data_IF_858870333794
#
_entry.id   IF_858870333794
#
_cell.length_a   1.000
_cell.length_b   1.000
_cell.length_c   1.000
_cell.angle_alpha   90.00
_cell.angle_beta   90.00
_cell.angle_gamma   90.00
#
_symmetry.space_group_name_H-M   'P 1'
#
loop_
_entity.id
_entity.type
_entity.pdbx_description
1 polymer ?
#
# COMPACT_ATOMS: atom_id res chain seq x y z
N UNK A 1 10.17 11.55 -2.27
CA UNK A 1 9.80 10.11 -1.26
C UNK A 1 8.94 10.94 0.04
N UNK A 2 9.99 11.73 0.29
CA UNK A 2 9.20 12.48 2.23
C UNK A 2 8.15 12.50 2.59
N UNK A 3 7.45 13.57 1.08
CA UNK A 3 5.87 13.37 1.58
C UNK A 3 5.11 12.23 1.38
N UNK A 4 5.52 11.08 0.72
CA UNK A 4 4.76 10.30 0.19
C UNK A 4 4.88 9.41 1.29
N UNK A 5 5.95 8.81 1.86
CA UNK A 5 6.33 7.90 2.90
C UNK A 5 5.77 8.95 4.41
N UNK A 6 5.61 9.82 4.89
CA UNK A 6 5.44 10.58 5.51
C UNK A 6 3.82 10.71 5.69
N UNK A 7 2.73 10.90 4.31
CA UNK A 7 1.25 10.37 3.99
C UNK A 7 1.54 8.66 4.94
N UNK A 8 1.95 8.35 4.13
CA UNK A 8 1.72 7.01 4.78
C UNK A 8 1.56 6.55 5.48
N UNK A 9 3.18 6.93 6.79
CA UNK A 9 3.07 6.63 7.88
C UNK A 9 2.16 7.22 8.73
N UNK A 10 1.62 8.56 8.38
CA UNK A 10 1.06 9.63 9.55
C UNK A 10 -0.33 8.77 9.51
N UNK A 11 -0.94 8.39 7.81
CA UNK A 11 -2.26 7.70 8.02
C UNK A 11 -1.98 6.23 8.48
N UNK A 12 -1.05 5.63 8.69
CA UNK A 12 -1.00 4.63 9.34
C UNK A 12 -1.13 4.69 11.00
N UNK A 13 -0.16 5.43 11.92
CA UNK A 13 -0.21 6.25 13.09
C UNK A 13 -1.82 6.50 13.41
N UNK A 14 -2.46 7.27 12.85
CA UNK A 14 -3.76 8.00 13.05
C UNK A 14 -4.56 6.61 12.81
N UNK A 15 -4.81 5.49 11.78
CA UNK A 15 -6.11 4.59 11.66
C UNK A 15 -5.18 3.28 13.19
N UNK A 16 -4.36 3.70 13.04
CA UNK A 16 -4.03 2.35 14.16
C UNK A 16 -4.13 2.85 15.91
N UNK A 17 -4.36 4.16 15.72
CA UNK A 17 -4.45 4.88 17.27
C UNK A 17 -6.02 4.80 17.16
N UNK A 18 -6.57 5.17 16.72
CA UNK A 18 -8.02 5.02 16.09
C UNK A 18 -8.79 3.27 16.32
N UNK A 19 -8.11 2.55 15.82
CA UNK A 19 -7.95 1.21 16.39
C UNK A 19 -7.66 0.67 17.28
N UNK A 20 -7.02 1.31 17.92
CA UNK A 20 -6.80 0.39 19.68
C UNK A 20 -7.26 1.14 20.22
N UNK A 21 -7.85 2.45 20.31
CA UNK A 21 -9.38 3.38 20.74
C UNK A 21 -10.05 2.67 21.14
N UNK A 22 -10.63 2.68 19.57
CA UNK A 22 -12.31 1.84 19.19
C UNK A 22 -12.38 0.28 20.21
N UNK A 23 -10.97 -0.43 19.59
CA UNK A 23 -10.95 -2.00 20.32
C UNK A 23 -10.77 -1.74 21.54
N UNK A 24 -9.98 -0.54 22.16
CA UNK A 24 -9.39 -0.67 23.85
C UNK A 24 -9.05 -1.47 23.97
N UNK A 25 -7.92 -1.64 23.01
CA UNK A 25 -6.25 -2.24 22.56
C UNK A 25 -5.19 -1.38 23.48
N UNK A 26 -5.52 -1.06 24.49
CA UNK A 26 -4.12 -0.19 24.98
C UNK A 26 -3.28 -0.72 25.94
N UNK A 27 -3.36 -2.03 26.15
CA UNK A 27 -2.45 -2.87 26.64
C UNK A 27 -0.80 -2.82 26.20
N UNK A 28 0.14 -3.62 27.09
CA UNK A 28 1.24 -3.70 26.03
C UNK A 28 0.86 -5.27 25.66
N UNK A 29 0.35 -5.74 25.58
CA UNK A 29 -0.02 -6.93 24.98
C UNK A 29 -0.73 -6.78 23.26
N UNK A 30 -0.68 -5.99 23.00
CA UNK A 30 -0.96 -5.09 21.78
C UNK A 30 -0.16 -4.54 20.91
N UNK A 31 1.60 -4.42 21.46
CA UNK A 31 2.58 -4.15 20.95
C UNK A 31 2.70 -4.78 19.37
N UNK A 32 2.71 -6.30 19.62
CA UNK A 32 2.62 -6.76 18.65
C UNK A 32 1.70 -6.56 17.28
N UNK A 33 0.87 -5.71 16.86
CA UNK A 33 -0.32 -4.79 16.14
C UNK A 33 0.50 -4.03 16.06
N UNK A 34 1.33 -2.84 16.64
CA UNK A 34 1.78 -1.80 15.61
C UNK A 34 3.34 -2.77 15.45
N UNK A 35 3.80 -3.01 15.82
CA UNK A 35 4.93 -4.10 15.24
C UNK A 35 4.55 -4.40 13.82
N UNK A 36 3.85 -5.03 13.56
CA UNK A 36 3.26 -6.06 12.80
C UNK A 36 2.80 -4.71 11.24
N UNK A 37 2.01 -3.66 12.14
CA UNK A 37 1.53 -2.07 11.31
C UNK A 37 2.76 -1.26 10.37
N UNK A 38 3.78 -0.96 11.43
CA UNK A 38 4.73 -0.26 10.60
C UNK A 38 5.36 -1.31 10.12
N UNK A 39 5.88 -2.66 9.69
CA UNK A 39 6.51 -3.36 8.81
C UNK A 39 5.23 -3.08 7.55
N UNK A 40 4.29 -3.76 7.43
CA UNK A 40 2.87 -3.80 7.14
C UNK A 40 2.88 -2.28 5.63
N UNK A 41 3.40 -0.73 6.53
CA UNK A 41 3.22 0.43 5.58
C UNK A 41 4.70 0.16 4.82
N UNK A 42 5.76 -0.10 5.28
CA UNK A 42 7.34 -0.48 4.27
C UNK A 42 6.96 -1.38 2.69
N UNK A 43 5.83 -2.64 3.15
CA UNK A 43 5.74 -4.04 2.64
C UNK A 43 5.60 -3.75 1.18
N UNK A 44 4.81 -2.28 0.76
CA UNK A 44 4.29 -2.13 -0.17
C UNK A 44 5.49 -1.39 -1.31
N UNK A 45 6.42 -1.03 -0.54
CA UNK A 45 7.75 -0.21 -1.48
C UNK A 45 8.17 -1.40 -2.26
N UNK A 46 8.42 -2.97 -1.11
CA UNK A 46 9.38 -3.72 -1.97
C UNK A 46 8.25 -4.07 -3.60
N UNK A 47 7.77 -3.70 -4.13
CA UNK A 47 7.26 -3.30 -5.22
C UNK A 47 8.31 -2.75 -6.25
N UNK A 48 8.83 -1.53 -5.99
CA UNK A 48 9.75 -0.99 -6.51
C UNK A 48 11.19 -1.75 -6.97
N UNK A 49 11.63 -2.44 -5.61
CA UNK A 49 12.62 -3.76 -5.29
C UNK A 49 12.12 -4.47 -6.91
N UNK A 50 11.14 -4.90 -6.17
CA UNK A 50 10.87 -6.03 -7.22
C UNK A 50 11.05 -5.99 -8.32
N UNK A 51 10.43 -4.58 -9.28
CA UNK A 51 10.45 -3.77 -10.54
C UNK A 51 11.94 -3.69 -11.10
N UNK A 52 13.10 -3.16 -10.11
CA UNK A 52 14.05 -3.10 -10.90
C UNK A 52 15.16 -4.56 -10.66
N UNK A 53 15.09 -5.33 -9.71
CA UNK A 53 15.66 -6.49 -9.80
C UNK A 53 14.95 -7.59 -10.75
N UNK A 54 13.87 -7.67 -10.90
CA UNK A 54 13.05 -9.29 -11.52
C UNK A 54 12.31 -8.28 -12.72
N UNK A 55 11.62 -7.56 -12.64
CA UNK A 55 10.70 -7.08 -13.80
C UNK A 55 11.24 -7.22 -14.77
N UNK A 56 12.23 -5.61 -14.52
CA UNK A 56 12.51 -4.39 -15.59
C UNK A 56 13.72 -4.51 -15.36
N UNK A 57 14.65 -5.86 -15.07
CA UNK A 57 16.39 -4.84 -14.94
C UNK A 57 16.98 -3.96 -16.15
N UNK A 58 16.49 -4.51 -17.39
CA UNK A 58 17.10 -3.78 -18.80
C UNK A 58 16.80 -2.56 -18.91
N UNK A 59 15.78 -2.10 -18.12
CA UNK A 59 15.30 -0.39 -18.31
C UNK A 59 16.34 0.37 -18.05
N UNK A 60 16.61 1.39 -18.50
CA UNK A 60 17.62 2.44 -18.29
C UNK A 60 17.28 2.82 -16.48
N UNK A 61 15.81 3.43 -16.36
CA UNK A 61 15.95 3.73 -14.82
C UNK A 61 15.92 2.96 -13.93
N UNK A 62 15.40 1.81 -14.11
CA UNK A 62 16.13 0.18 -13.04
C UNK A 62 17.71 0.49 -13.23
N UNK A 63 18.53 0.53 -14.09
CA UNK A 63 20.03 0.23 -14.11
C UNK A 63 20.62 1.59 -13.06
N UNK A 64 19.81 2.70 -13.41
CA UNK A 64 20.57 3.93 -13.01
C UNK A 64 20.30 3.87 -11.24
N UNK A 65 18.73 3.49 -10.70
CA UNK A 65 18.76 3.05 -9.67
C UNK A 65 19.68 2.10 -9.08
N UNK A 66 19.55 0.99 -9.66
CA UNK A 66 20.74 0.29 -8.95
C UNK A 66 22.07 0.78 -8.71
N UNK A 67 22.48 1.53 -10.07
CA UNK A 67 23.52 2.36 -9.81
C UNK A 67 23.56 3.23 -8.12
N UNK A 68 22.63 3.67 -8.19
CA UNK A 68 22.18 4.74 -7.06
C UNK A 68 22.44 3.56 -5.34
N UNK A 69 21.56 3.12 -5.67
CA UNK A 69 21.85 2.09 -4.73
C UNK A 69 23.32 1.62 -4.23
N UNK A 70 24.24 0.82 -5.57
CA UNK A 70 25.37 0.62 -4.88
C UNK A 70 26.17 1.35 -4.26
N UNK A 71 25.91 3.14 -4.94
CA UNK A 71 26.84 4.26 -4.39
C UNK A 71 26.42 4.36 -3.15
N UNK A 72 25.55 4.00 -2.31
CA UNK A 72 24.87 4.03 -1.21
C UNK A 72 24.32 5.23 -1.11
N UNK A 73 23.52 5.90 -2.68
CA UNK A 73 22.63 6.78 -2.42
C UNK A 73 21.20 6.38 -2.35
N UNK A 74 20.69 5.77 -1.89
CA UNK A 74 19.33 4.81 -1.44
C UNK A 74 18.52 5.86 -1.41
N UNK A 75 18.53 7.52 -0.84
CA UNK A 75 17.39 8.03 -1.03
C UNK A 75 17.75 9.13 -2.09
N UNK A 76 18.21 9.00 -3.27
CA UNK A 76 18.34 9.31 -5.04
C UNK A 76 17.53 8.02 -5.39
N UNK A 77 18.09 6.95 -5.41
CA UNK A 77 17.40 5.99 -6.01
C UNK A 77 16.02 5.76 -5.66
N UNK A 78 15.63 6.12 -4.21
CA UNK A 78 14.22 6.00 -4.34
C UNK A 78 13.45 6.77 -5.00
N UNK A 79 14.02 8.44 -4.71
CA UNK A 79 13.01 10.08 -5.19
C UNK A 79 13.40 9.36 -6.42
N UNK A 80 14.33 8.87 -7.54
CA UNK A 80 14.27 8.68 -8.87
C UNK A 80 12.94 7.13 -9.23
N UNK A 81 12.83 6.70 -8.52
CA UNK A 81 11.64 5.43 -8.65
C UNK A 81 10.33 6.33 -8.60
N UNK A 82 10.16 6.94 -7.50
CA UNK A 82 9.00 7.84 -7.11
C UNK A 82 8.97 8.58 -8.22
N UNK A 83 9.59 9.83 -8.68
CA UNK A 83 9.55 10.59 -10.04
C UNK A 83 8.89 10.16 -11.38
N UNK A 84 9.80 8.77 -11.49
CA UNK A 84 9.13 7.98 -12.63
C UNK A 84 8.21 7.00 -12.25
N UNK A 85 7.67 7.00 -11.48
CA UNK A 85 6.50 6.11 -11.06
C UNK A 85 5.55 5.88 -12.25
N UNK A 86 5.16 7.30 -12.77
CA UNK A 86 3.95 7.60 -13.81
C UNK A 86 4.50 6.87 -14.91
N UNK A 87 5.90 6.37 -15.11
CA UNK A 87 6.38 5.78 -16.71
C UNK A 87 6.48 4.54 -16.36
N UNK A 88 6.28 3.99 -15.17
CA UNK A 88 6.30 1.96 -14.59
C UNK A 88 5.01 1.56 -14.73
N UNK A 89 5.08 0.38 -15.70
CA UNK A 89 3.61 -0.09 -16.59
C UNK A 89 3.49 -0.99 -15.82
N UNK A 90 3.95 -1.94 -14.90
CA UNK A 90 3.92 -2.92 -14.72
C UNK A 90 4.11 -3.14 -13.05
N UNK A 91 3.88 -2.53 -11.92
CA UNK A 91 3.81 -2.62 -10.11
C UNK A 91 2.71 -3.63 -9.94
N UNK A 92 2.95 -4.82 -9.54
CA UNK A 92 2.53 -5.76 -9.01
C UNK A 92 1.27 -5.40 -8.32
N UNK A 93 1.91 -4.77 -7.00
CA UNK A 93 0.91 -3.90 -5.64
C UNK A 93 0.15 -3.29 -6.27
N UNK A 94 0.34 -2.00 -7.36
CA UNK A 94 -0.70 -1.52 -7.69
C UNK A 94 -1.18 -1.59 -9.26
N UNK A 95 -1.98 -3.03 -8.89
CA UNK A 95 -2.92 -3.47 -9.50
C UNK A 95 -4.29 -4.18 -8.83
N UNK A 96 -5.38 -4.00 -9.82
CA UNK A 96 -6.52 -3.84 -9.07
C UNK A 96 -6.86 -5.62 -8.84
N UNK A 97 -5.64 -6.60 -9.62
CA UNK A 97 -6.14 -7.70 -9.20
C UNK A 97 -5.30 -8.48 -7.89
N UNK A 98 -4.07 -7.61 -8.11
CA UNK A 98 -3.49 -7.87 -6.90
C UNK A 98 -4.28 -7.56 -5.07
N UNK A 99 -4.79 -6.14 -5.62
CA UNK A 99 -6.08 -5.56 -4.45
C UNK A 99 -6.77 -6.39 -3.97
N UNK A 100 -7.84 -7.52 -5.41
CA UNK A 100 -8.86 -8.17 -4.79
C UNK A 100 -8.39 -9.47 -4.06
N UNK A 101 -7.12 -9.98 -4.54
CA UNK A 101 -6.56 -11.27 -3.99
C UNK A 101 -6.07 -10.86 -2.70
N UNK A 102 -5.75 -10.14 -2.40
CA UNK A 102 -4.71 -9.28 -0.98
C UNK A 102 -6.35 -9.25 -0.40
N UNK A 103 -7.18 -8.41 -0.79
CA UNK A 103 -8.22 -8.00 0.65
C UNK A 103 -9.01 -9.63 0.98
N UNK A 104 -8.79 -10.69 0.26
CA UNK A 104 -9.49 -12.27 0.35
C UNK A 104 -8.52 -12.42 1.55
N UNK A 105 -6.89 -12.51 0.66
CA UNK A 105 -5.95 -12.51 1.71
C UNK A 105 -5.76 -12.30 3.03
N UNK A 106 -6.21 -10.96 3.20
CA UNK A 106 -6.29 -9.69 4.67
C UNK A 106 -7.82 -10.27 5.64
N UNK A 107 -8.91 -10.21 4.94
CA UNK A 107 -9.63 -11.44 4.99
C UNK A 107 -9.68 -12.65 6.23
N UNK A 108 -9.08 -13.53 5.21
CA UNK A 108 -8.32 -14.76 5.63
C UNK A 108 -7.61 -14.66 7.25
N UNK A 109 -6.30 -13.91 7.13
CA UNK A 109 -5.90 -13.29 8.15
C UNK A 109 -6.41 -13.15 9.98
N UNK A 110 -6.97 -11.99 9.08
CA UNK A 110 -7.83 -10.96 10.23
C UNK A 110 -8.83 -12.15 11.22
N UNK A 111 -9.65 -13.07 9.99
CA UNK A 111 -10.82 -13.77 10.64
C UNK A 111 -10.53 -15.30 11.52
N UNK A 112 -8.98 -15.60 10.42
CA UNK A 112 -8.58 -17.00 11.13
C UNK A 112 -7.74 -16.63 12.02
N UNK A 113 -6.47 -15.93 12.36
CA UNK A 113 -5.19 -16.36 12.85
C UNK A 113 -5.80 -14.64 14.19
N UNK A 114 -5.43 -15.83 15.54
CA UNK A 114 -5.64 -14.95 16.51
C UNK A 114 -4.21 -14.24 16.78
N UNK A 115 -2.94 -14.18 15.83
CA UNK A 115 -1.90 -13.50 15.71
C UNK A 115 -1.69 -11.71 15.43
N UNK A 116 -2.00 -10.99 16.16
CA UNK A 116 -1.87 -9.70 16.96
C UNK A 116 -0.99 -8.76 15.63
N UNK A 117 0.09 -9.62 15.60
CA UNK A 117 1.30 -9.03 14.72
C UNK A 117 0.90 -9.24 12.92
N UNK A 118 0.13 -10.05 12.70
CA UNK A 118 0.07 -10.86 10.99
C UNK A 118 -1.30 -9.80 11.47
N UNK A 119 -2.49 -9.63 12.08
CA UNK A 119 -3.60 -8.85 12.16
C UNK A 119 -3.01 -7.17 11.35
N UNK A 120 -1.83 -6.76 12.28
CA UNK A 120 -1.18 -5.34 11.99
C UNK A 120 -0.58 -5.10 10.86
N UNK A 121 0.16 -6.55 10.07
CA UNK A 121 0.67 -6.19 8.63
C UNK A 121 -0.52 -6.19 7.55
N UNK A 122 -1.55 -7.04 7.71
CA UNK A 122 -2.27 -7.24 6.63
C UNK A 122 -3.41 -5.78 6.79
N UNK A 123 -3.69 -5.45 7.75
CA UNK A 123 -4.31 -3.78 7.83
C UNK A 123 -3.59 -2.74 7.47
N UNK A 124 -1.99 -2.76 7.76
CA UNK A 124 -1.20 -1.60 7.27
C UNK A 124 -0.85 -1.47 5.69
N UNK A 125 -0.98 -2.66 5.34
CA UNK A 125 -0.59 -3.18 3.96
C UNK A 125 -1.98 -2.54 3.12
N UNK A 126 -2.60 -2.99 3.52
CA UNK A 126 -4.33 -2.69 3.17
C UNK A 126 -4.77 -1.23 3.05
N UNK A 127 -4.66 -0.85 4.32
CA UNK A 127 -4.81 0.85 4.59
C UNK A 127 -3.26 1.50 3.27
N UNK A 128 -2.18 1.29 3.08
CA UNK A 128 -1.37 1.79 2.60
C UNK A 128 -1.72 1.83 0.81
N UNK A 129 -2.21 0.61 0.74
CA UNK A 129 -2.88 0.82 -0.77
C UNK A 129 -4.11 1.69 -1.03
N UNK A 130 -4.94 1.68 0.20
CA UNK A 130 -6.34 2.04 -0.29
C UNK A 130 -5.80 3.81 -0.10
N UNK A 131 -4.80 4.30 0.68
CA UNK A 131 -4.43 5.81 0.29
C UNK A 131 -3.45 6.18 -1.13
N UNK A 132 -3.02 5.46 -1.37
CA UNK A 132 -2.18 5.30 -2.65
C UNK A 132 -3.18 5.47 -3.51
N UNK A 133 -4.15 4.89 -3.42
CA UNK A 133 -5.31 5.07 -4.64
C UNK A 133 -6.29 6.61 -4.49
N UNK A 134 -6.15 6.62 -2.80
CA UNK A 134 -7.17 8.11 -2.46
C UNK A 134 -6.08 9.11 -3.37
N UNK A 135 -4.74 9.04 -3.28
CA UNK A 135 -3.78 9.60 -3.84
C UNK A 135 -3.96 10.16 -5.41
N UNK A 136 -4.17 8.93 -6.03
CA UNK A 136 -3.69 8.94 -7.65
C UNK A 136 -5.18 9.39 -8.22
N UNK A 137 -6.47 9.25 -7.32
CA UNK A 137 -7.83 9.90 -7.70
C UNK A 137 -7.42 11.38 -7.23
N UNK A 138 -6.94 12.06 -6.05
CA UNK A 138 -7.08 13.38 -5.81
C UNK A 138 -6.13 13.97 -7.27
N UNK A 139 -4.68 13.07 -7.31
CA UNK A 139 -4.33 13.76 -8.78
C UNK A 139 -4.52 13.68 -9.92
N UNK A 140 -5.28 12.89 -10.18
CA UNK A 140 -5.73 12.44 -11.58
C UNK A 140 -7.33 12.25 -12.00
N UNK A 141 -7.89 12.39 -10.85
CA UNK A 141 -9.38 12.17 -10.85
C UNK A 141 -9.77 10.37 -11.65
N UNK A 142 -8.87 9.77 -11.52
CA UNK A 142 -9.00 8.41 -12.10
C UNK A 142 -8.39 7.45 -11.13
N UNK A 143 -8.39 6.09 -11.62
CA UNK A 143 -7.41 5.05 -10.72
C UNK A 143 -7.20 4.54 -12.15
N UNK A 144 -6.82 4.91 -13.44
CA UNK A 144 -6.76 4.07 -14.70
C UNK A 144 -5.20 3.38 -14.59
N UNK A 145 -4.38 3.95 -14.05
CA UNK A 145 -3.11 3.43 -13.13
C UNK A 145 -3.19 1.59 -12.96
N UNK A 146 -4.51 1.55 -11.49
CA UNK A 146 -4.75 0.15 -11.19
C UNK A 146 -5.31 -0.63 -12.04
N UNK A 147 -6.22 -0.26 -13.45
CA UNK A 147 -6.90 -0.58 -14.19
C UNK A 147 -6.24 -1.24 -15.48
N UNK A 148 -5.12 -0.55 -15.72
CA UNK A 148 -4.20 -1.09 -16.74
C UNK A 148 -4.67 -2.66 -17.44
N UNK A 149 -4.54 -3.49 -16.85
CA UNK A 149 -4.32 -4.73 -17.25
C UNK A 149 -6.17 -5.67 -17.03
N UNK A 150 -7.21 -4.13 -17.11
CA UNK A 150 -8.08 -4.87 -17.33
C UNK A 150 -8.92 -3.88 -18.40
N UNK A 151 -9.30 -4.46 -19.57
CA UNK A 151 -10.38 -3.24 -20.64
C UNK A 151 -11.18 -2.42 -19.99
N UNK A 152 -10.98 -2.18 -18.39
CA UNK A 152 -12.60 -1.44 -17.81
C UNK A 152 -11.62 0.12 -18.06
N UNK A 153 -12.54 0.68 -17.82
CA UNK A 153 -12.44 2.67 -17.70
C UNK A 153 -13.64 2.56 -16.39
N UNK A 154 -13.31 3.71 -15.58
CA UNK A 154 -14.11 3.97 -14.93
C UNK A 154 -14.56 4.97 -15.54
N UNK A 155 -15.74 5.68 -14.98
CA UNK A 155 -16.72 7.45 -15.06
C UNK A 155 -15.65 7.48 -13.51
N UNK A 156 -15.70 8.79 -13.01
CA UNK A 156 -15.63 9.64 -11.72
C UNK A 156 -16.57 9.30 -10.42
N UNK A 157 -17.76 8.96 -10.96
CA UNK A 157 -18.63 8.20 -10.00
C UNK A 157 -18.47 6.97 -9.68
N UNK A 158 -18.21 6.29 -9.77
CA UNK A 158 -17.67 4.50 -10.37
C UNK A 158 -16.26 4.54 -9.25
N UNK A 159 -15.57 5.29 -9.52
CA UNK A 159 -13.98 5.66 -9.18
C UNK A 159 -14.58 5.56 -7.93
N UNK A 160 -15.42 6.86 -7.49
CA UNK A 160 -15.57 7.28 -5.99
C UNK A 160 -16.52 6.02 -5.26
N UNK A 161 -17.32 5.11 -5.69
CA UNK A 161 -17.45 4.28 -5.52
C UNK A 161 -17.00 3.27 -5.18
N UNK A 162 -16.18 2.66 -5.89
CA UNK A 162 -14.83 1.78 -5.99
C UNK A 162 -13.75 2.24 -5.01
N UNK A 163 -13.51 3.45 -4.54
CA UNK A 163 -12.85 3.90 -2.68
C UNK A 163 -13.64 3.83 -1.76
N UNK A 164 -14.87 4.36 -1.60
CA UNK A 164 -16.01 3.64 -1.14
C UNK A 164 -15.96 2.58 -0.73
N UNK A 165 -16.66 1.20 -1.49
CA UNK A 165 -16.44 0.05 -1.41
C UNK A 165 -15.22 -0.38 -0.26
N UNK A 166 -13.87 0.05 -0.99
CA UNK A 166 -12.55 -0.08 -0.27
C UNK A 166 -12.32 0.20 1.18
N UNK A 167 -12.75 1.28 1.38
CA UNK A 167 -13.04 2.08 2.57
C UNK A 167 -13.61 1.54 3.69
N UNK A 168 -14.66 1.14 2.99
CA UNK A 168 -15.86 -0.11 4.21
C UNK A 168 -15.26 -0.97 4.35
N UNK A 169 -14.76 -2.11 3.19
CA UNK A 169 -13.98 -3.22 3.38
C UNK A 169 -12.58 -2.74 4.67
N UNK A 170 -12.28 -1.97 4.38
CA UNK A 170 -11.39 -1.79 5.47
C UNK A 170 -11.43 -1.31 7.18
N UNK A 171 -12.53 -0.41 7.19
CA UNK A 171 -13.56 -0.22 8.12
C UNK A 171 -13.61 -2.15 8.54
N UNK A 172 -14.77 -2.36 8.03
CA UNK A 172 -15.05 -3.59 8.76
C UNK A 172 -13.92 -4.49 8.81
N UNK A 173 -13.08 -4.49 8.35
CA UNK A 173 -11.79 -5.45 8.99
C UNK A 173 -11.03 -4.90 9.56
N UNK A 174 -11.10 -3.77 9.99
CA UNK A 174 -10.40 -3.11 11.18
C UNK A 174 -11.01 -3.22 12.85
N UNK A 175 -12.31 -3.03 12.52
CA UNK A 175 -13.10 -2.79 13.99
C UNK A 175 -13.82 -4.03 14.46
N UNK A 176 -14.28 -4.36 13.02
CA UNK A 176 -15.57 -6.02 13.23
C UNK A 176 -14.92 -6.91 13.49
N UNK A 177 -13.76 -7.67 12.47
CA UNK A 177 -13.23 -8.69 12.65
C UNK A 177 -11.86 -8.69 13.37
#
# INVERSE_FOLDING_TARGET
MRKDLLTHFAFFLTSFVLISLGRKWLSLDFVPFWLGGALGTFLPYLDNLIYIYLLRPDEKISQKAVEYINEKKVNVSLDLLVSTRAQREDLIFHSVYFQVVFAVFTFLVISSSGNLFGRGIVLAFFLHLLISQVMDYVENKNLNSWFRKVSVTFDQGQTRLYLLANFIIFLLLAFVF
#
